data_IF_455734645100
#
_entry.id   IF_455734645100
#
_cell.length_a   1.000
_cell.length_b   1.000
_cell.length_c   1.000
_cell.angle_alpha   90.00
_cell.angle_beta   90.00
_cell.angle_gamma   90.00
#
_symmetry.space_group_name_H-M   'P 1'
#
loop_
_entity.id
_entity.type
_entity.pdbx_description
1 polymer ?
#
# COMPACT_ATOMS: atom_id res chain seq x y z
N UNK A 1 -14.07 -6.72 27.69
CA UNK A 1 -14.03 -8.24 26.96
C UNK A 1 -13.10 -7.50 25.97
N UNK A 2 -11.72 -8.21 26.28
CA UNK A 2 -10.77 -8.30 25.96
C UNK A 2 -10.62 -8.75 23.82
N UNK A 3 -10.39 -8.42 23.14
CA UNK A 3 -10.84 -8.69 22.15
C UNK A 3 -9.46 -10.25 22.27
N UNK A 4 -10.12 -11.29 21.62
CA UNK A 4 -8.97 -12.60 21.57
C UNK A 4 -7.59 -12.26 20.57
N UNK A 5 -6.98 -12.25 20.85
CA UNK A 5 -5.45 -12.12 20.51
C UNK A 5 -4.81 -13.10 19.76
N UNK A 6 -5.88 -14.21 19.76
CA UNK A 6 -5.71 -15.31 18.27
C UNK A 6 -5.80 -15.25 16.77
N UNK A 7 -5.03 -15.08 16.41
CA UNK A 7 -4.54 -14.54 15.25
C UNK A 7 -3.42 -15.86 14.65
N UNK A 8 -4.34 -16.13 12.81
CA UNK A 8 -3.39 -17.31 12.44
C UNK A 8 -4.40 -18.42 11.92
N UNK A 9 -4.33 -20.02 11.84
CA UNK A 9 -4.91 -21.49 11.57
C UNK A 9 -4.86 -21.19 13.09
N UNK A 10 -6.17 -21.27 12.99
CA UNK A 10 -6.64 -21.78 15.23
C UNK A 10 -7.35 -22.90 14.38
N UNK A 11 -7.79 -24.09 15.28
CA UNK A 11 -8.07 -25.25 14.94
C UNK A 11 -7.76 -25.99 14.10
N UNK A 12 -8.98 -27.09 13.53
CA UNK A 12 -8.18 -28.17 12.51
C UNK A 12 -8.12 -28.00 11.20
N UNK A 13 -7.21 -27.90 10.45
CA UNK A 13 -7.29 -28.00 9.18
C UNK A 13 -7.81 -29.45 8.60
N UNK A 14 -8.67 -29.47 7.43
CA UNK A 14 -9.33 -30.48 7.05
C UNK A 14 -9.22 -30.26 5.35
N UNK A 15 -8.75 -31.84 5.00
CA UNK A 15 -8.17 -31.65 3.64
C UNK A 15 -8.65 -33.20 3.00
N UNK A 16 -9.88 -33.18 2.17
CA UNK A 16 -11.11 -33.68 1.56
C UNK A 16 -11.37 -35.39 2.75
N UNK A 17 -11.91 -34.63 4.33
CA UNK A 17 -12.71 -35.13 5.50
C UNK A 17 -11.47 -35.22 6.12
N UNK A 18 -10.59 -35.83 5.60
CA UNK A 18 -9.23 -35.87 6.87
C UNK A 18 -8.67 -34.92 7.68
N UNK A 19 -8.01 -34.65 8.71
CA UNK A 19 -7.48 -33.56 9.23
C UNK A 19 -6.15 -34.02 9.11
N UNK A 20 -6.00 -32.56 8.85
CA UNK A 20 -4.10 -32.50 8.63
C UNK A 20 -3.82 -32.00 9.78
N UNK A 21 -3.75 -32.73 11.17
CA UNK A 21 -2.84 -33.11 12.72
C UNK A 21 -1.64 -33.28 12.23
N UNK A 22 -0.97 -33.97 11.70
CA UNK A 22 0.26 -34.67 11.77
C UNK A 22 1.08 -34.31 10.24
N UNK A 23 2.46 -34.01 10.75
CA UNK A 23 2.94 -33.34 9.37
C UNK A 23 4.28 -31.82 9.97
N UNK A 24 5.47 -32.30 8.89
CA UNK A 24 5.90 -30.94 9.94
C UNK A 24 5.22 -29.86 8.75
N UNK A 25 4.94 -28.40 10.10
CA UNK A 25 4.64 -27.27 10.10
C UNK A 25 5.71 -26.58 10.10
N UNK A 26 5.84 -25.31 8.92
CA UNK A 26 6.96 -24.48 8.99
C UNK A 26 6.03 -22.88 9.49
N UNK A 27 6.49 -22.43 10.12
CA UNK A 27 6.43 -21.32 10.16
C UNK A 27 6.95 -19.92 9.70
N UNK A 28 6.63 -19.48 8.58
CA UNK A 28 7.54 -17.93 8.72
C UNK A 28 6.60 -16.85 8.80
N UNK A 29 7.71 -16.18 9.59
CA UNK A 29 7.08 -14.58 10.21
C UNK A 29 7.43 -13.63 9.21
N UNK A 30 6.60 -12.57 8.64
CA UNK A 30 6.48 -11.75 7.93
C UNK A 30 6.41 -12.49 6.59
N UNK A 31 6.75 -11.32 5.65
CA UNK A 31 6.84 -12.06 3.99
C UNK A 31 8.58 -11.84 3.95
N UNK A 32 9.12 -12.30 3.61
CA UNK A 32 10.66 -12.49 2.65
C UNK A 32 10.94 -10.70 1.88
N UNK A 33 10.37 -10.26 1.39
CA UNK A 33 10.38 -9.07 1.35
C UNK A 33 10.70 -7.59 2.03
N UNK A 34 9.67 -8.02 3.25
CA UNK A 34 9.28 -7.16 4.78
C UNK A 34 10.87 -7.45 5.37
N UNK A 35 11.15 -8.74 5.30
CA UNK A 35 12.68 -8.98 6.09
C UNK A 35 13.97 -8.33 5.49
N UNK A 36 13.96 -8.49 3.99
CA UNK A 36 15.06 -7.83 2.98
C UNK A 36 14.13 -6.11 2.88
N UNK A 37 13.75 -5.93 3.44
CA UNK A 37 13.56 -4.44 3.47
C UNK A 37 12.65 -3.54 2.02
N UNK A 38 12.48 -4.39 1.75
CA UNK A 38 11.81 -4.31 0.24
C UNK A 38 12.95 -3.67 -0.50
N UNK A 39 13.92 -4.72 -1.74
CA UNK A 39 14.89 -4.69 -2.10
C UNK A 39 15.39 -3.61 -2.49
N UNK A 40 16.40 -3.08 -1.78
CA UNK A 40 17.35 -1.74 -2.52
C UNK A 40 17.73 -1.37 -3.89
N UNK A 41 18.20 -3.11 -4.28
CA UNK A 41 18.33 -3.20 -5.33
C UNK A 41 18.13 -4.48 -6.28
N UNK A 42 16.91 -5.22 -5.46
CA UNK A 42 16.41 -6.40 -6.15
C UNK A 42 15.95 -6.11 -7.33
N UNK A 43 15.89 -7.53 -8.37
CA UNK A 43 15.91 -7.39 -10.16
C UNK A 43 14.06 -6.93 -10.24
N UNK A 44 14.00 -5.95 -10.74
CA UNK A 44 12.42 -4.98 -10.87
C UNK A 44 12.14 -5.89 -11.99
N UNK A 45 11.23 -6.94 -12.12
CA UNK A 45 10.85 -7.04 -13.17
C UNK A 45 9.07 -6.74 -13.57
N UNK A 46 9.61 -6.06 -14.40
CA UNK A 46 8.05 -5.23 -14.90
C UNK A 46 7.25 -6.45 -15.56
N UNK A 47 6.11 -6.49 -14.98
CA UNK A 47 5.06 -7.16 -15.00
C UNK A 47 3.75 -6.45 -15.58
N UNK A 48 3.48 -6.66 -16.72
CA UNK A 48 2.41 -5.80 -17.86
C UNK A 48 1.04 -6.36 -17.28
N UNK A 49 1.42 -7.20 -16.16
CA UNK A 49 -0.46 -8.14 -15.72
C UNK A 49 -0.24 -8.04 -14.23
N UNK A 50 -1.26 -8.02 -13.57
CA UNK A 50 -1.69 -8.37 -12.20
C UNK A 50 -1.48 -10.03 -11.94
N UNK A 51 -0.38 -10.80 -11.19
CA UNK A 51 0.01 -11.57 -11.18
C UNK A 51 -0.48 -12.15 -9.82
N UNK A 52 -1.43 -13.43 -9.81
CA UNK A 52 -2.82 -13.60 -8.88
C UNK A 52 -2.15 -14.22 -7.61
N UNK A 53 -0.76 -13.78 -7.00
CA UNK A 53 -0.07 -14.18 -6.37
C UNK A 53 0.47 -13.13 -5.18
N UNK A 54 0.77 -12.56 -3.98
CA UNK A 54 1.06 -12.31 -3.21
C UNK A 54 2.40 -11.37 -4.11
N UNK A 55 2.25 -10.31 -4.39
CA UNK A 55 3.57 -9.35 -4.84
C UNK A 55 3.82 -8.59 -4.63
N UNK A 56 5.22 -7.80 -4.85
CA UNK A 56 6.25 -6.84 -4.57
C UNK A 56 6.23 -5.72 -6.16
N UNK A 57 5.63 -4.62 -5.65
CA UNK A 57 5.93 -3.20 -6.72
C UNK A 57 6.96 -2.38 -6.34
N UNK A 58 7.60 -2.15 -7.14
CA UNK A 58 8.52 -0.70 -6.72
C UNK A 58 8.68 0.21 -7.80
N UNK A 59 8.34 1.24 -7.52
CA UNK A 59 8.93 2.67 -8.13
C UNK A 59 9.51 3.50 -7.31
N UNK A 60 9.78 4.99 -8.47
CA UNK A 60 10.63 5.45 -8.00
C UNK A 60 9.65 7.23 -8.37
N UNK A 61 10.05 7.81 -7.73
CA UNK A 61 9.62 9.28 -8.25
C UNK A 61 10.41 10.56 -7.54
N UNK A 62 10.61 11.67 -8.33
CA UNK A 62 11.18 12.57 -7.63
C UNK A 62 10.20 13.82 -6.79
N UNK A 63 10.98 14.16 -5.58
CA UNK A 63 10.74 15.28 -4.97
C UNK A 63 11.20 16.62 -5.33
N UNK A 64 10.51 18.32 -5.96
CA UNK A 64 11.49 19.04 -6.69
C UNK A 64 11.78 19.79 -5.03
N UNK A 65 12.85 20.16 -5.55
CA UNK A 65 13.85 21.17 -4.42
C UNK A 65 12.40 22.63 -4.13
N UNK A 66 12.13 23.42 -4.45
CA UNK A 66 11.10 24.13 -4.83
C UNK A 66 9.93 24.16 -3.40
N UNK A 67 9.50 22.56 -3.04
CA UNK A 67 8.45 22.84 -2.31
C UNK A 67 8.09 23.27 -1.24
N UNK A 68 8.95 23.76 -0.35
CA UNK A 68 8.58 24.24 0.85
C UNK A 68 8.71 25.83 0.22
N UNK A 69 6.62 25.89 0.36
CA UNK A 69 6.34 27.05 -0.21
C UNK A 69 6.18 27.79 2.02
N UNK A 70 6.38 29.28 1.53
CA UNK A 70 6.00 29.90 3.11
C UNK A 70 4.48 29.62 3.60
N UNK A 71 3.71 28.53 3.05
CA UNK A 71 2.91 28.26 3.76
C UNK A 71 2.84 27.14 4.68
N UNK A 72 3.79 26.21 4.54
CA UNK A 72 4.27 24.83 5.05
C UNK A 72 4.07 23.89 3.72
N UNK A 73 4.68 22.73 4.28
CA UNK A 73 4.96 21.40 3.69
C UNK A 73 3.44 21.24 2.59
N UNK A 74 3.90 21.36 1.85
CA UNK A 74 2.59 20.28 0.64
C UNK A 74 2.44 19.04 1.18
N UNK A 75 1.10 18.31 1.39
CA UNK A 75 0.68 17.16 1.81
C UNK A 75 1.07 16.20 0.66
N UNK A 76 2.03 15.23 0.58
CA UNK A 76 1.96 14.83 -0.71
C UNK A 76 1.30 13.26 -0.09
N UNK A 77 0.38 12.58 -1.19
CA UNK A 77 -0.46 11.53 -0.81
C UNK A 77 -0.28 10.59 -2.08
N UNK A 78 -0.21 9.49 -1.86
CA UNK A 78 -0.44 8.56 -2.68
C UNK A 78 -1.74 7.94 -3.08
N UNK A 79 -2.20 7.75 -4.21
CA UNK A 79 -3.81 7.65 -4.42
C UNK A 79 -3.84 6.71 -5.04
N UNK A 80 -4.46 5.66 -5.04
CA UNK A 80 -4.84 4.33 -5.39
C UNK A 80 -5.96 4.39 -6.45
N UNK A 81 -4.85 3.36 -7.27
CA UNK A 81 -5.30 2.90 -8.57
C UNK A 81 -6.87 2.47 -8.78
N UNK A 82 -7.82 3.51 -9.60
CA UNK A 82 -9.49 2.43 -9.81
C UNK A 82 -9.36 1.51 -9.79
N UNK A 83 -10.26 0.85 -9.96
CA UNK A 83 -10.76 -0.67 -10.66
C UNK A 83 -10.07 -2.10 -9.93
N UNK A 84 -9.20 -1.53 -8.94
CA UNK A 84 -9.59 -2.90 -7.95
C UNK A 84 -10.44 -3.39 -7.41
N UNK A 85 -9.92 -5.17 -7.41
CA UNK A 85 -11.12 -5.76 -6.69
C UNK A 85 -11.39 -5.29 -5.25
N UNK A 86 -12.68 -5.87 -4.98
CA UNK A 86 -13.26 -5.31 -3.35
C UNK A 86 -12.16 -5.65 -2.13
N UNK A 87 -11.62 -7.11 -2.25
CA UNK A 87 -10.47 -7.14 -1.32
C UNK A 87 -9.07 -7.73 -1.42
N UNK A 88 -8.44 -6.53 -2.44
CA UNK A 88 -7.25 -6.30 -2.37
C UNK A 88 -6.90 -5.37 -1.56
N UNK A 89 -5.72 -5.60 -1.43
CA UNK A 89 -5.03 -4.96 -0.12
C UNK A 89 -3.96 -5.41 -0.13
N UNK A 90 -3.05 -4.94 0.78
CA UNK A 90 -1.70 -4.86 1.64
C UNK A 90 -0.93 -4.15 2.57
N UNK A 91 0.42 -3.83 1.70
CA UNK A 91 0.89 -2.61 2.69
C UNK A 91 1.73 -1.41 1.65
N UNK A 92 2.13 -0.52 2.14
CA UNK A 92 2.89 0.25 1.31
C UNK A 92 4.21 0.67 2.66
N UNK A 93 5.48 1.06 1.80
CA UNK A 93 6.66 1.55 2.16
C UNK A 93 6.82 2.45 1.56
N UNK A 94 7.29 3.88 2.11
CA UNK A 94 8.29 5.01 1.53
C UNK A 94 9.95 5.00 2.31
N UNK A 95 10.63 4.74 1.08
CA UNK A 95 11.82 4.91 1.79
C UNK A 95 12.00 3.94 2.64
N UNK A 96 11.79 2.46 2.78
CA UNK A 96 11.79 1.85 3.65
C UNK A 96 11.18 1.84 5.11
N UNK A 97 10.64 3.18 4.96
CA UNK A 97 9.41 2.99 6.36
C UNK A 97 8.23 2.38 5.97
N UNK A 98 7.56 1.33 6.32
CA UNK A 98 6.91 0.77 6.66
C UNK A 98 5.16 2.06 6.51
N UNK A 99 4.46 2.32 6.07
CA UNK A 99 3.14 3.71 5.90
C UNK A 99 1.83 2.81 6.40
N UNK A 100 1.80 1.56 6.61
CA UNK A 100 0.99 0.44 7.26
C UNK A 100 -0.23 0.09 5.77
N UNK A 101 -1.51 -0.31 6.29
CA UNK A 101 -2.32 -0.72 5.19
C UNK A 101 -2.40 -0.09 4.31
N UNK A 102 -3.00 -0.58 3.26
CA UNK A 102 -3.98 -0.53 2.08
C UNK A 102 -5.02 -1.21 1.58
N UNK A 103 -6.52 -0.76 1.34
CA UNK A 103 -7.16 -1.90 1.26
C UNK A 103 -8.08 -0.59 -0.18
N UNK A 104 -8.92 -1.64 -1.04
CA UNK A 104 -9.38 -1.30 -1.81
C UNK A 104 -10.97 -1.77 -1.44
N UNK A 105 -10.90 -1.48 -0.15
CA UNK A 105 -12.68 -1.37 0.25
C UNK A 105 -13.37 -0.66 -0.22
N UNK A 106 -14.69 -0.71 -1.25
CA UNK A 106 -15.54 0.20 -1.94
C UNK A 106 -17.15 0.81 -0.70
N UNK A 107 -16.88 1.80 -0.75
CA UNK A 107 -18.13 2.59 0.20
C UNK A 107 -19.33 2.22 -0.84
N UNK A 108 -20.56 1.20 -0.01
CA UNK A 108 -21.65 0.50 -0.72
C UNK A 108 -22.51 1.78 -1.58
N UNK A 109 -22.59 3.00 -0.96
CA UNK A 109 -23.17 4.42 -1.67
C UNK A 109 -22.46 5.09 -2.64
N UNK A 110 -21.35 5.14 -2.73
CA UNK A 110 -20.66 5.89 -3.79
C UNK A 110 -20.00 5.25 -4.71
N UNK A 111 -19.82 3.90 -4.55
CA UNK A 111 -19.15 3.02 -5.50
C UNK A 111 -17.30 3.63 -5.27
N UNK A 112 -17.43 4.33 -4.66
CA UNK A 112 -15.61 4.68 -4.33
C UNK A 112 -15.02 3.94 -3.09
N UNK A 113 -13.02 4.18 -3.13
CA UNK A 113 -12.71 3.28 -2.27
C UNK A 113 -13.07 3.93 -0.41
N UNK A 114 -13.35 3.29 0.15
CA UNK A 114 -12.84 4.09 1.77
C UNK A 114 -12.03 5.11 1.99
N UNK A 115 -11.04 4.68 1.32
CA UNK A 115 -9.50 5.54 1.39
C UNK A 115 -8.70 5.23 0.22
N UNK A 116 -9.02 6.39 -0.50
CA UNK A 116 -8.86 6.58 -1.80
C UNK A 116 -7.17 6.70 -1.93
N UNK A 117 -6.82 7.42 -1.14
CA UNK A 117 -5.64 8.34 -0.59
C UNK A 117 -4.53 7.97 0.73
N UNK A 118 -3.74 8.08 0.53
CA UNK A 118 -2.89 7.52 1.65
C UNK A 118 -1.56 8.18 1.72
N UNK A 119 -1.78 9.51 2.93
CA UNK A 119 -0.97 10.39 3.01
C UNK A 119 0.59 10.22 3.44
N UNK A 120 1.59 10.48 2.55
CA UNK A 120 2.86 10.57 3.01
C UNK A 120 3.54 10.90 3.97
N UNK A 121 4.43 10.55 4.93
CA UNK A 121 4.96 11.41 6.00
C UNK A 121 5.82 12.36 5.81
N UNK A 122 6.19 13.81 5.85
CA UNK A 122 6.81 14.71 5.36
C UNK A 122 8.43 14.02 5.63
N UNK A 123 8.88 13.86 7.01
CA UNK A 123 9.79 13.12 7.29
C UNK A 123 10.58 11.91 6.91
N UNK A 124 9.75 11.44 6.23
CA UNK A 124 9.85 9.87 5.45
C UNK A 124 10.32 10.58 4.04
N UNK A 125 10.21 11.68 3.41
CA UNK A 125 10.01 12.17 2.27
C UNK A 125 11.75 12.93 1.78
N UNK A 126 12.41 12.51 0.98
CA UNK A 126 13.41 12.94 0.40
C UNK A 126 13.52 14.13 -0.53
N UNK A 127 14.14 15.50 -0.35
CA UNK A 127 14.39 16.09 -1.35
C UNK A 127 15.11 15.18 -2.77
N UNK A 128 14.36 15.14 -3.84
CA UNK A 128 15.09 14.40 -5.10
C UNK A 128 13.82 13.41 -4.71
N UNK A 129 15.06 12.09 -5.36
CA UNK A 129 14.39 10.57 -5.51
C UNK A 129 14.00 9.97 -4.48
N UNK A 130 12.48 9.46 -4.47
CA UNK A 130 12.30 8.71 -3.26
C UNK A 130 11.80 7.43 -3.94
N UNK A 131 11.81 6.72 -3.06
CA UNK A 131 11.58 5.06 -3.20
C UNK A 131 9.91 4.96 -2.94
N UNK A 132 9.12 4.23 -3.69
CA UNK A 132 8.07 3.61 -3.25
C UNK A 132 7.71 1.78 -3.43
N UNK A 133 7.45 1.03 -2.19
CA UNK A 133 7.27 -0.12 -2.64
C UNK A 133 5.81 -0.38 -1.94
N UNK A 134 5.44 -1.39 -2.66
CA UNK A 134 3.81 -1.57 -2.66
C UNK A 134 3.62 -3.24 -2.57
N UNK A 135 3.31 -3.97 -1.14
CA UNK A 135 3.07 -5.16 -1.08
C UNK A 135 1.79 -5.47 -1.66
N UNK A 136 1.09 -6.21 -2.09
CA UNK A 136 -0.28 -6.62 -2.67
C UNK A 136 -0.42 -8.61 -2.30
N UNK A 137 -0.87 -8.50 -1.54
CA UNK A 137 -1.53 -9.92 -0.72
C UNK A 137 -1.98 -11.24 -2.20
N UNK A 138 -2.86 -9.93 -2.98
CA UNK A 138 -3.70 -10.60 -4.23
C UNK A 138 -2.87 -10.40 -5.68
N UNK A 139 -1.43 -9.22 -5.21
CA UNK A 139 -1.01 -9.04 -6.58
C UNK A 139 -1.54 -8.10 -7.01
N UNK A 140 -2.82 -7.70 -6.92
CA UNK A 140 -3.49 -6.72 -7.58
C UNK A 140 -2.75 -5.19 -7.46
N UNK A 141 -2.11 -4.29 -7.86
CA UNK A 141 -1.55 -3.31 -7.88
C UNK A 141 -1.81 -2.35 -9.25
N UNK A 142 -1.57 -2.65 -10.09
CA UNK A 142 -2.01 -2.57 -11.48
C UNK A 142 -3.10 -2.30 -12.09
N UNK A 143 -3.69 -0.88 -12.15
CA UNK A 143 -5.24 -0.97 -13.14
C UNK A 143 -4.71 -1.05 -14.87
N UNK A 144 -5.53 -2.32 -15.21
CA UNK A 144 -5.37 -2.62 -16.46
C UNK A 144 -6.31 -1.16 -17.37
N UNK A 145 -6.50 -0.27 -16.89
CA UNK A 145 -7.01 0.43 -17.80
C UNK A 145 -6.56 1.93 -17.67
N UNK A 146 -6.30 2.61 -18.90
CA UNK A 146 -5.57 3.91 -19.10
C UNK A 146 -5.00 4.84 -17.97
N UNK A 147 -4.33 6.14 -18.42
CA UNK A 147 -3.46 6.97 -17.44
C UNK A 147 -4.31 7.10 -16.12
N UNK A 148 -5.85 7.33 -16.28
CA UNK A 148 -6.88 7.96 -15.19
C UNK A 148 -6.55 6.30 -13.87
N UNK A 149 -6.35 5.01 -14.39
CA UNK A 149 -6.34 4.04 -13.66
C UNK A 149 -5.08 3.56 -12.64
N UNK A 150 -3.63 4.42 -13.02
CA UNK A 150 -2.61 4.13 -12.53
C UNK A 150 -2.41 5.02 -11.47
N UNK A 151 -1.84 4.15 -10.37
CA UNK A 151 -1.28 4.81 -9.12
C UNK A 151 -0.76 6.04 -9.37
N UNK A 152 -0.81 7.11 -8.70
CA UNK A 152 -0.26 8.78 -8.66
C UNK A 152 0.17 8.91 -7.16
N UNK A 153 1.11 10.16 -7.02
CA UNK A 153 1.54 10.71 -6.52
C UNK A 153 0.80 11.78 -6.44
N UNK A 154 -0.27 12.95 -5.21
CA UNK A 154 -0.89 14.00 -5.84
C UNK A 154 -0.65 14.43 -4.61
N UNK A 155 -0.31 15.70 -4.90
CA UNK A 155 -0.23 17.36 -4.31
C UNK A 155 -1.44 17.21 -3.98
N UNK A 156 -1.60 17.71 -2.31
CA UNK A 156 -2.96 18.04 -1.53
C UNK A 156 -2.16 19.19 -1.09
N UNK A 157 -3.14 20.47 -0.77
CA UNK A 157 -2.54 21.86 -0.34
C UNK A 157 -3.49 21.54 1.13
N UNK A 158 -3.39 21.18 2.02
CA UNK A 158 -3.78 21.34 3.55
C UNK A 158 -3.67 23.08 3.88
N UNK A 159 -4.74 23.53 3.56
CA UNK A 159 -5.19 24.98 4.01
C UNK A 159 -5.73 24.71 5.48
N UNK A 160 -5.02 25.04 6.49
CA UNK A 160 -5.89 25.11 7.79
C UNK A 160 -7.14 25.64 7.96
N UNK A 161 -8.01 25.51 8.55
CA UNK A 161 -9.47 25.72 8.78
C UNK A 161 -9.68 27.72 8.48
N UNK A 162 -8.63 27.92 9.57
CA UNK A 162 -8.71 28.99 10.43
C UNK A 162 -8.06 29.93 9.18
N UNK A 163 -7.21 29.69 7.79
CA UNK A 163 -7.04 30.40 6.67
C UNK A 163 -7.94 30.33 5.80
N UNK A 164 -8.91 29.48 5.52
CA UNK A 164 -9.30 28.96 4.36
C UNK A 164 -10.76 29.90 4.12
N UNK A 165 -10.89 30.96 5.08
CA UNK A 165 -12.04 31.95 5.73
C UNK A 165 -11.63 32.82 4.97
N UNK A 166 -10.52 33.28 4.37
CA UNK A 166 -10.13 35.08 4.18
C UNK A 166 -9.90 34.54 2.70
N UNK A 167 -10.41 34.00 1.86
CA UNK A 167 -10.76 33.60 0.27
C UNK A 167 -12.28 33.38 0.12
#
# INVERSE_FOLDING_TARGET
MEPSLNKGIIGNVTVDGKSIYEGEWTMVKGLDGEVLRAPRDGPTQFMNTNPKVPTWFHTKFDLPRWKKTEWGLRSVSLRLPKGLPNDAGGHLWLNGMNLGRWRSTLQPRTGDYVQPEYRLPADALEVGTNRLAVFSATGDWVSSTTEEGMAKVVESYYIPAEKAALH
#
